data_IF_883592491011
#
_entry.id   IF_883592491011
#
_cell.length_a   1.000
_cell.length_b   1.000
_cell.length_c   1.000
_cell.angle_alpha   90.00
_cell.angle_beta   90.00
_cell.angle_gamma   90.00
#
_symmetry.space_group_name_H-M   'P 1'
#
loop_
_entity.id
_entity.type
_entity.pdbx_description
1 polymer ?
#
# COMPACT_ATOMS: atom_id res chain seq x y z
N UNK A 1 -46.96 -38.88 14.29
CA UNK A 1 -47.17 -37.76 14.62
C UNK A 1 -45.76 -36.79 14.46
N UNK A 2 -45.60 -36.31 13.07
CA UNK A 2 -44.23 -35.71 12.49
C UNK A 2 -43.88 -34.43 13.73
N UNK A 3 -42.36 -34.59 14.07
CA UNK A 3 -42.10 -33.21 15.45
C UNK A 3 -42.03 -32.02 14.51
N UNK A 4 -43.33 -31.42 14.04
CA UNK A 4 -43.17 -30.29 13.48
C UNK A 4 -42.53 -28.78 14.13
N UNK A 5 -42.40 -28.95 15.26
CA UNK A 5 -41.59 -28.12 16.26
C UNK A 5 -39.93 -28.01 16.30
N UNK A 6 -39.42 -29.43 16.01
CA UNK A 6 -37.95 -29.99 15.90
C UNK A 6 -37.47 -29.75 14.40
N UNK A 7 -38.56 -29.72 13.25
CA UNK A 7 -38.19 -29.09 11.83
C UNK A 7 -38.39 -27.42 11.51
N UNK A 8 -39.27 -26.95 12.51
CA UNK A 8 -39.17 -25.15 12.56
C UNK A 8 -37.84 -24.63 12.83
N UNK A 9 -37.90 -25.24 14.10
CA UNK A 9 -35.95 -24.97 14.83
C UNK A 9 -34.90 -25.66 13.77
N UNK A 10 -34.67 -26.26 13.09
CA UNK A 10 -34.09 -26.53 12.04
C UNK A 10 -34.04 -25.67 11.01
N UNK A 11 -35.06 -25.53 10.37
CA UNK A 11 -35.14 -24.51 9.13
C UNK A 11 -34.66 -23.41 9.88
N UNK A 12 -35.29 -22.50 11.23
CA UNK A 12 -34.58 -21.69 11.67
C UNK A 12 -33.31 -21.20 11.62
N UNK A 13 -32.42 -22.35 12.35
CA UNK A 13 -30.88 -22.29 12.43
C UNK A 13 -29.87 -22.47 11.24
N UNK A 14 -30.61 -23.30 10.00
CA UNK A 14 -30.38 -23.16 8.69
C UNK A 14 -30.74 -21.75 8.12
N UNK A 15 -31.06 -20.85 8.54
CA UNK A 15 -31.50 -19.81 7.91
C UNK A 15 -30.67 -18.80 8.36
N UNK A 16 -30.41 -19.12 9.87
CA UNK A 16 -29.80 -18.01 10.69
C UNK A 16 -27.71 -18.15 9.94
N UNK A 17 -27.85 -19.36 9.95
CA UNK A 17 -26.18 -20.01 9.35
C UNK A 17 -26.10 -19.41 8.05
N UNK A 18 -27.24 -19.50 6.86
CA UNK A 18 -26.75 -19.23 5.82
C UNK A 18 -26.73 -17.37 6.17
N UNK A 19 -27.54 -16.55 6.60
CA UNK A 19 -27.73 -15.28 6.46
C UNK A 19 -26.11 -14.96 7.64
N UNK A 20 -25.49 -15.79 8.44
CA UNK A 20 -24.03 -15.48 8.75
C UNK A 20 -23.15 -15.56 7.71
N UNK A 21 -23.35 -16.53 7.23
CA UNK A 21 -22.20 -16.44 6.04
C UNK A 21 -22.29 -15.64 4.79
N UNK A 22 -23.51 -15.27 4.32
CA UNK A 22 -23.61 -14.34 3.71
C UNK A 22 -23.38 -13.00 4.36
N UNK A 23 -23.39 -12.60 5.89
CA UNK A 23 -22.80 -11.24 5.86
C UNK A 23 -21.35 -11.60 6.10
N UNK A 24 -21.08 -12.83 6.45
CA UNK A 24 -19.54 -12.93 6.87
C UNK A 24 -18.88 -12.80 5.07
N UNK A 25 -19.36 -13.43 3.94
CA UNK A 25 -19.00 -12.84 2.29
C UNK A 25 -19.36 -11.30 2.01
N UNK A 26 -19.91 -10.48 2.87
CA UNK A 26 -19.58 -9.61 2.92
C UNK A 26 -18.70 -8.59 3.09
N UNK A 27 -18.82 -9.02 4.39
CA UNK A 27 -18.11 -8.19 5.59
C UNK A 27 -17.22 -8.64 5.72
N UNK A 28 -16.49 -9.68 5.79
CA UNK A 28 -14.86 -10.38 6.25
C UNK A 28 -14.06 -9.78 4.80
N UNK A 29 -14.53 -9.29 3.96
CA UNK A 29 -13.25 -9.32 2.88
C UNK A 29 -13.20 -7.62 3.42
N UNK A 30 -13.87 -7.06 3.48
CA UNK A 30 -13.66 -5.18 4.23
C UNK A 30 -12.82 -5.30 5.90
N UNK A 31 -13.22 -6.02 6.82
CA UNK A 31 -12.87 -6.33 8.07
C UNK A 31 -11.45 -6.56 7.77
N UNK A 32 -10.70 -7.65 6.70
CA UNK A 32 -9.57 -8.37 6.82
C UNK A 32 -8.55 -6.89 5.67
N UNK A 33 -9.23 -6.72 4.57
CA UNK A 33 -8.86 -5.43 3.93
C UNK A 33 -8.06 -4.81 4.68
N UNK A 34 -8.80 -3.53 5.74
CA UNK A 34 -8.36 -2.59 6.39
C UNK A 34 -7.58 -3.38 7.22
N UNK A 35 -7.45 -4.26 7.81
CA UNK A 35 -6.81 -4.86 8.78
C UNK A 35 -5.28 -5.83 8.76
N UNK A 36 -5.57 -6.07 7.20
CA UNK A 36 -4.21 -6.53 6.79
C UNK A 36 -3.37 -5.59 5.96
N UNK A 37 -4.18 -4.74 4.96
CA UNK A 37 -3.44 -3.79 4.35
C UNK A 37 -4.16 -2.46 4.66
N UNK A 38 -3.76 -1.90 6.03
CA UNK A 38 -4.00 -0.49 6.40
C UNK A 38 -4.26 0.53 5.28
N UNK A 39 -5.05 1.46 4.82
CA UNK A 39 -4.47 2.95 4.21
C UNK A 39 -4.66 3.92 5.30
N UNK A 40 -3.55 4.45 5.64
CA UNK A 40 -3.62 5.40 6.34
C UNK A 40 -2.69 6.90 5.83
N UNK A 41 -3.10 7.78 6.24
CA UNK A 41 -2.33 9.34 5.43
C UNK A 41 -2.72 9.31 4.22
N UNK A 42 -4.01 8.79 3.49
CA UNK A 42 -4.22 8.77 2.03
C UNK A 42 -4.33 10.28 1.56
N UNK A 43 -5.12 11.38 2.26
CA UNK A 43 -4.73 12.81 1.64
C UNK A 43 -3.59 13.15 1.61
N UNK A 44 -2.63 12.67 2.16
CA UNK A 44 -0.67 12.94 2.22
C UNK A 44 -0.27 12.39 1.33
N UNK A 45 -0.52 11.04 0.78
CA UNK A 45 -0.56 10.07 0.07
C UNK A 45 -0.87 10.80 -1.20
N UNK A 46 -1.91 11.37 -1.59
CA UNK A 46 -2.61 12.06 -3.23
C UNK A 46 -1.94 13.56 -3.00
N UNK A 47 -1.81 13.88 -2.20
CA UNK A 47 -0.89 15.22 -2.14
C UNK A 47 0.12 15.40 -2.66
N UNK A 48 1.07 14.42 -2.31
CA UNK A 48 2.47 14.48 -2.53
C UNK A 48 2.84 13.68 -3.50
N UNK A 49 1.77 12.61 -3.97
CA UNK A 49 2.14 11.86 -5.47
C UNK A 49 1.81 12.95 -6.61
N UNK A 50 0.56 13.59 -6.50
CA UNK A 50 -0.07 14.73 -7.43
C UNK A 50 1.28 15.85 -7.66
N UNK A 51 2.33 16.23 -6.61
CA UNK A 51 2.99 16.81 -6.29
C UNK A 51 4.35 16.83 -7.04
N UNK A 52 4.53 15.53 -7.11
CA UNK A 52 5.85 14.80 -7.76
C UNK A 52 5.56 14.12 -8.78
N UNK A 53 4.04 13.83 -10.00
CA UNK A 53 3.82 13.07 -10.51
C UNK A 53 4.04 11.74 -10.42
N UNK A 54 4.00 11.38 -9.07
CA UNK A 54 3.82 9.84 -9.19
C UNK A 54 2.74 8.46 -8.87
N UNK A 55 2.76 7.45 -8.87
CA UNK A 55 1.75 6.79 -8.96
C UNK A 55 1.36 6.52 -7.09
N UNK A 56 0.09 7.23 -6.69
CA UNK A 56 -0.24 7.16 -4.85
C UNK A 56 -0.35 5.60 -4.84
N UNK A 57 -0.85 4.34 -5.24
CA UNK A 57 -0.44 3.02 -5.06
C UNK A 57 0.75 2.69 -5.17
N UNK A 58 1.90 3.08 -5.86
CA UNK A 58 3.06 2.78 -5.38
C UNK A 58 3.65 3.65 -4.15
N UNK A 59 3.64 4.86 -3.85
CA UNK A 59 3.63 5.22 -2.19
C UNK A 59 3.43 4.16 -1.47
N UNK A 60 1.80 4.46 -1.55
CA UNK A 60 1.26 3.24 -0.45
C UNK A 60 1.44 1.81 -0.22
N UNK A 61 2.18 1.36 -1.18
CA UNK A 61 2.77 0.16 -1.43
C UNK A 61 4.33 0.18 -1.19
N UNK A 62 5.50 0.91 -1.05
CA UNK A 62 6.36 0.95 -0.36
C UNK A 62 6.30 1.35 0.97
N UNK A 63 5.69 2.70 1.56
CA UNK A 63 5.00 2.03 2.93
C UNK A 63 4.47 1.52 3.74
N UNK A 64 3.14 0.69 3.07
CA UNK A 64 2.96 -0.61 3.87
C UNK A 64 4.37 -1.42 3.97
N UNK A 65 4.94 -1.87 3.38
CA UNK A 65 6.35 -3.08 3.12
C UNK A 65 7.33 -2.24 3.64
N UNK A 66 7.49 -1.69 4.11
CA UNK A 66 8.52 -0.65 5.17
C UNK A 66 8.16 -0.32 6.42
N UNK A 67 7.36 -0.55 7.17
CA UNK A 67 6.61 -0.13 8.23
C UNK A 67 5.05 -0.48 8.36
N UNK A 68 4.18 -1.07 7.58
CA UNK A 68 2.74 -0.93 7.91
C UNK A 68 2.17 0.29 8.50
N UNK A 69 2.43 1.37 7.30
CA UNK A 69 2.25 2.96 8.50
C UNK A 69 2.51 3.02 9.63
N UNK A 70 3.40 2.62 10.06
CA UNK A 70 3.63 2.72 11.67
C UNK A 70 4.73 3.86 11.52
N UNK A 71 4.43 5.41 11.89
CA UNK A 71 5.48 6.85 12.01
C UNK A 71 6.48 6.34 12.98
N UNK A 72 6.13 5.53 13.99
CA UNK A 72 6.99 5.04 15.19
C UNK A 72 8.51 4.42 15.04
N UNK A 73 8.36 3.77 13.67
CA UNK A 73 9.15 2.75 13.28
C UNK A 73 10.75 3.09 13.72
N UNK A 74 11.39 1.96 13.50
CA UNK A 74 13.07 1.98 13.66
C UNK A 74 13.24 0.33 13.59
N UNK A 75 14.29 0.42 12.72
CA UNK A 75 15.12 -0.40 12.34
C UNK A 75 15.78 -0.69 13.09
N UNK A 76 16.53 -1.76 13.01
CA UNK A 76 18.26 -2.65 14.17
C UNK A 76 19.13 -1.27 13.14
N UNK A 77 19.30 -1.06 12.11
CA UNK A 77 20.30 -0.44 11.38
C UNK A 77 19.94 0.78 11.35
N UNK A 78 18.73 1.15 12.05
CA UNK A 78 18.74 2.65 11.80
C UNK A 78 17.97 3.70 10.97
N UNK A 79 17.10 2.92 10.79
CA UNK A 79 16.43 3.38 9.48
C UNK A 79 14.90 3.87 10.37
N UNK A 80 14.68 4.76 9.73
CA UNK A 80 13.40 5.74 10.94
C UNK A 80 12.41 5.35 9.78
N UNK A 81 11.15 6.00 10.51
CA UNK A 81 9.64 6.63 10.42
C UNK A 81 9.27 5.52 9.53
N UNK A 82 8.26 5.92 9.01
CA UNK A 82 7.04 4.95 8.03
C UNK A 82 7.12 4.87 6.78
N UNK A 83 8.24 5.45 6.24
CA UNK A 83 9.08 5.24 5.07
C UNK A 83 10.40 4.49 5.17
N UNK A 84 10.62 4.63 6.27
CA UNK A 84 12.13 3.74 6.70
C UNK A 84 13.73 4.39 6.19
N UNK A 85 13.43 5.41 6.25
CA UNK A 85 14.45 6.59 5.81
C UNK A 85 15.78 6.34 6.64
N UNK A 86 16.78 6.11 6.13
CA UNK A 86 18.34 6.58 6.97
C UNK A 86 18.19 8.04 7.23
N UNK A 87 18.92 8.19 8.42
CA UNK A 87 19.04 9.68 8.36
C UNK A 87 19.92 10.52 7.45
N UNK A 88 21.21 9.65 6.72
CA UNK A 88 21.91 10.34 6.02
C UNK A 88 20.83 10.75 4.76
N UNK A 89 20.13 9.71 4.05
CA UNK A 89 19.38 10.18 2.93
C UNK A 89 18.39 11.43 3.60
N UNK A 90 17.85 10.87 5.01
CA UNK A 90 16.65 12.49 4.78
C UNK A 90 17.74 13.41 4.49
N UNK A 91 18.58 13.55 5.12
CA UNK A 91 19.70 15.34 4.81
C UNK A 91 19.55 15.45 3.55
N UNK A 92 19.41 14.53 2.72
CA UNK A 92 19.96 14.48 1.09
C UNK A 92 18.57 14.98 0.74
N UNK A 93 16.91 14.35 1.01
CA UNK A 93 16.16 14.78 0.49
C UNK A 93 15.42 16.05 1.31
N UNK A 94 15.63 16.53 2.55
CA UNK A 94 15.54 17.73 2.91
C UNK A 94 15.89 18.73 1.87
N UNK A 95 17.28 18.59 1.90
CA UNK A 95 17.78 19.61 0.52
C UNK A 95 17.14 19.84 -0.82
N UNK A 96 16.37 18.64 -0.97
CA UNK A 96 16.30 18.51 -2.30
C UNK A 96 14.65 19.05 -2.94
N UNK A 97 14.32 18.81 -0.94
CA UNK A 97 12.37 19.67 -1.57
C UNK A 97 12.74 20.64 -0.67
N UNK A 98 13.75 21.56 -0.67
CA UNK A 98 14.02 22.88 0.08
C UNK A 98 13.79 23.05 1.59
N UNK A 99 14.07 21.80 2.62
CA UNK A 99 13.59 21.61 3.86
C UNK A 99 14.70 22.10 4.57
N UNK A 100 14.98 23.83 5.06
CA UNK A 100 16.40 24.33 5.34
C UNK A 100 16.46 23.85 6.85
N UNK A 101 15.21 23.75 8.10
CA UNK A 101 15.24 23.56 9.07
C UNK A 101 14.99 21.45 9.80
N UNK A 102 15.21 21.15 8.73
CA UNK A 102 15.30 19.27 8.95
C UNK A 102 15.95 18.97 10.14
N UNK A 103 15.66 18.06 10.63
CA UNK A 103 16.22 17.41 11.90
C UNK A 103 15.74 16.05 11.60
N UNK A 104 16.23 14.91 12.08
CA UNK A 104 16.40 13.66 12.20
C UNK A 104 14.78 13.17 12.44
N UNK A 105 14.36 13.54 13.91
CA UNK A 105 12.97 13.29 14.33
C UNK A 105 12.14 14.05 13.25
N UNK A 106 12.27 14.21 12.09
CA UNK A 106 11.42 14.64 11.07
C UNK A 106 11.06 13.65 10.42
N UNK A 107 11.62 12.31 10.32
CA UNK A 107 10.92 11.34 9.83
C UNK A 107 10.25 10.57 10.39
N UNK A 108 9.69 10.46 11.52
CA UNK A 108 8.51 10.40 12.74
C UNK A 108 7.69 11.15 12.53
N UNK A 109 7.15 12.37 11.79
CA UNK A 109 6.27 12.96 11.14
C UNK A 109 5.21 12.33 9.83
N UNK A 110 4.36 12.10 9.99
CA UNK A 110 3.93 11.30 8.94
C UNK A 110 3.71 11.86 7.29
N UNK A 111 3.08 13.29 7.66
CA UNK A 111 3.41 14.41 6.54
C UNK A 111 4.88 14.50 5.67
N UNK A 112 5.63 14.65 6.54
CA UNK A 112 7.19 14.52 5.95
C UNK A 112 7.28 13.00 6.32
N UNK A 113 7.53 12.04 5.99
CA UNK A 113 7.81 10.83 5.65
C UNK A 113 6.93 10.05 4.78
N UNK A 114 5.80 10.72 4.16
CA UNK A 114 5.31 10.67 2.76
C UNK A 114 5.97 11.67 1.81
N UNK A 115 6.03 12.93 2.17
CA UNK A 115 6.90 13.69 1.37
C UNK A 115 7.87 12.94 0.63
N UNK A 116 9.17 12.52 1.38
CA UNK A 116 10.33 12.29 1.58
C UNK A 116 10.17 11.14 0.80
N UNK A 117 9.46 9.89 0.82
CA UNK A 117 9.45 8.78 0.41
C UNK A 117 8.51 8.92 -1.19
N UNK A 118 7.97 9.71 -1.48
CA UNK A 118 7.41 10.28 -2.77
C UNK A 118 8.29 10.64 -3.72
N UNK A 119 8.85 11.76 -3.10
CA UNK A 119 10.05 12.25 -3.59
C UNK A 119 11.55 11.70 -4.18
N UNK A 120 11.57 10.83 -2.98
CA UNK A 120 12.71 9.81 -3.39
C UNK A 120 12.58 9.20 -4.13
N UNK A 121 11.32 8.07 -4.44
CA UNK A 121 11.14 7.05 -5.60
C UNK A 121 10.98 7.93 -7.09
N UNK A 122 10.30 9.25 -6.82
CA UNK A 122 10.34 9.36 -8.06
C UNK A 122 11.89 10.37 -8.66
N UNK A 123 12.71 10.99 -7.63
CA UNK A 123 14.07 10.76 -8.49
C UNK A 123 14.73 10.17 -8.77
N UNK A 124 14.69 8.83 -7.59
CA UNK A 124 15.26 7.29 -8.63
C UNK A 124 14.57 7.04 -9.71
N UNK A 125 12.77 7.13 -10.01
CA UNK A 125 12.59 6.62 -11.29
C UNK A 125 13.24 7.35 -12.25
N UNK A 126 13.40 9.05 -11.90
CA UNK A 126 14.40 9.65 -13.46
C UNK A 126 15.60 9.27 -13.32
N UNK A 127 16.27 9.03 -12.57
CA UNK A 127 17.76 8.08 -12.30
C UNK A 127 17.46 7.00 -13.45
N UNK A 128 16.77 5.97 -13.30
CA UNK A 128 16.73 4.98 -14.24
C UNK A 128 15.76 4.95 -14.98
N UNK A 129 15.63 5.91 -15.80
CA UNK A 129 15.11 6.41 -16.72
C UNK A 129 13.38 5.35 -17.05
N UNK A 130 12.66 5.78 -15.62
CA UNK A 130 11.28 5.18 -15.43
C UNK A 130 11.36 3.55 -15.54
N UNK A 131 12.35 2.86 -15.16
CA UNK A 131 12.69 1.56 -14.57
C UNK A 131 11.96 1.46 -13.38
N UNK A 132 10.91 1.33 -13.08
CA UNK A 132 10.21 1.00 -11.12
C UNK A 132 11.33 0.17 -10.59
N UNK A 133 11.26 -0.97 -11.34
CA UNK A 133 12.39 -2.27 -10.65
C UNK A 133 13.49 -1.71 -10.24
N UNK A 134 14.43 -0.99 -11.02
CA UNK A 134 15.98 -0.67 -10.63
C UNK A 134 15.26 0.91 -9.23
N UNK A 135 14.28 1.36 -9.88
CA UNK A 135 14.34 2.92 -8.78
C UNK A 135 13.66 2.06 -7.32
N UNK A 136 13.22 1.20 -7.00
CA UNK A 136 12.41 0.26 -5.78
C UNK A 136 14.03 -0.26 -5.31
N UNK A 137 14.49 -1.45 -6.08
CA UNK A 137 15.78 -1.69 -5.62
C UNK A 137 17.05 -0.14 -5.31
N UNK A 138 17.19 0.56 -5.71
CA UNK A 138 17.83 1.68 -5.29
C UNK A 138 17.12 2.56 -4.01
N UNK A 139 15.43 2.14 -3.92
CA UNK A 139 15.53 2.56 -2.57
C UNK A 139 16.04 1.90 -1.57
N UNK A 140 15.50 0.57 -1.97
CA UNK A 140 15.57 -0.50 -0.88
C UNK A 140 17.46 -0.49 -0.53
N UNK A 141 17.96 -0.69 -1.52
CA UNK A 141 19.36 -1.23 -1.51
C UNK A 141 20.48 -0.44 -1.55
N UNK A 142 20.33 1.36 -2.21
CA UNK A 142 20.95 2.21 -2.51
C UNK A 142 21.50 2.14 -3.99
N UNK A 143 21.67 3.17 -4.35
CA UNK A 143 21.59 3.02 -5.73
C UNK A 143 23.18 2.62 -6.52
N UNK A 144 24.10 2.50 -5.63
CA UNK A 144 25.39 1.68 -6.07
C UNK A 144 25.40 0.30 -6.57
N UNK A 145 24.03 -0.42 -5.47
CA UNK A 145 24.10 -1.78 -6.01
C UNK A 145 22.70 -2.02 -6.98
N UNK A 146 21.96 -0.92 -6.89
CA UNK A 146 21.16 -0.70 -8.03
C UNK A 146 21.92 -0.95 -9.38
N UNK A 147 22.78 0.22 -9.52
CA UNK A 147 23.74 0.52 -10.72
C UNK A 147 24.36 -0.63 -11.08
N UNK A 148 25.07 -1.41 -10.01
CA UNK A 148 25.51 -2.69 -10.67
C UNK A 148 24.89 -3.56 -10.91
N UNK A 149 23.89 -4.05 -10.29
CA UNK A 149 22.48 -5.34 -10.75
C UNK A 149 22.17 -4.59 -11.68
N UNK A 150 21.47 -3.43 -12.45
CA UNK A 150 21.15 -3.23 -13.70
C UNK A 150 22.33 -3.13 -14.87
N UNK A 151 23.63 -3.11 -14.43
CA UNK A 151 24.43 -3.85 -15.52
C UNK A 151 24.71 -4.51 -15.86
N UNK A 152 23.89 -5.85 -14.56
CA UNK A 152 24.38 -7.50 -14.70
C UNK A 152 23.10 -7.80 -15.13
N UNK A 153 22.38 -6.81 -15.81
CA UNK A 153 20.74 -7.37 -16.63
C UNK A 153 19.51 -8.18 -15.51
N UNK A 154 19.74 -7.48 -13.47
CA UNK A 154 19.51 -8.13 -12.92
C UNK A 154 17.82 -7.59 -12.31
N UNK A 155 17.61 -6.34 -13.03
CA UNK A 155 16.37 -5.32 -12.82
C UNK A 155 15.61 -5.33 -13.99
N UNK A 156 15.23 -6.16 -14.61
CA UNK A 156 14.61 -5.89 -16.40
C UNK A 156 13.56 -6.65 -15.82
N UNK A 157 13.09 -7.46 -14.85
CA UNK A 157 11.69 -8.27 -14.70
C UNK A 157 11.59 -7.98 -12.54
N UNK A 158 10.90 -8.09 -12.27
CA UNK A 158 10.13 -7.61 -11.00
C UNK A 158 10.71 -8.81 -10.28
N UNK A 159 10.67 -10.35 -10.45
CA UNK A 159 10.64 -11.36 -9.79
C UNK A 159 11.79 -11.26 -9.50
N UNK A 160 13.33 -10.75 -10.25
CA UNK A 160 14.76 -10.68 -10.03
C UNK A 160 14.65 -9.48 -8.17
N UNK A 161 14.48 -9.24 -7.96
CA UNK A 161 14.77 -8.23 -6.84
C UNK A 161 13.13 -8.46 -5.64
N UNK A 162 13.27 -8.94 -4.81
CA UNK A 162 12.49 -9.42 -3.89
C UNK A 162 11.76 -8.25 -3.39
N UNK A 163 12.14 -7.40 -2.68
CA UNK A 163 11.75 -6.08 -2.30
C UNK A 163 10.85 -5.07 -3.97
N UNK A 164 11.59 -4.94 -4.94
CA UNK A 164 10.37 -4.40 -5.71
C UNK A 164 9.13 -6.05 -6.36
N UNK A 165 9.34 -6.59 -6.18
CA UNK A 165 8.27 -7.47 -6.66
C UNK A 165 7.19 -7.23 -5.62
N UNK A 166 7.61 -7.23 -3.97
CA UNK A 166 6.57 -7.55 -2.94
C UNK A 166 5.86 -5.90 -2.99
N UNK A 167 6.77 -4.43 -3.18
CA UNK A 167 5.77 -3.40 -3.06
C UNK A 167 5.28 -3.42 -4.40
N UNK A 168 5.37 -3.92 -5.74
CA UNK A 168 5.03 -4.07 -6.89
C UNK A 168 3.12 -4.73 -7.11
N UNK A 169 3.27 -5.61 -5.94
CA UNK A 169 2.07 -6.47 -4.91
C UNK A 169 1.48 -5.91 -4.58
N UNK A 170 1.96 -5.20 -3.36
CA UNK A 170 1.34 -4.16 -2.58
C UNK A 170 0.71 -3.19 -3.43
N UNK A 171 1.16 -2.49 -4.63
CA UNK A 171 0.49 -1.40 -5.40
C UNK A 171 -0.22 -2.27 -5.83
N UNK A 172 -0.72 -3.63 -6.37
CA UNK A 172 -1.37 -3.80 -6.97
C UNK A 172 -2.86 -3.98 -6.15
N UNK A 173 -2.48 -4.80 -5.01
CA UNK A 173 -3.25 -4.93 -3.62
C UNK A 173 -4.04 -3.39 -3.52
N UNK A 174 -3.00 -2.36 -3.46
CA UNK A 174 -4.13 -1.28 -2.97
C UNK A 174 -4.68 -0.46 -3.84
N UNK A 175 -4.41 -1.00 -5.24
CA UNK A 175 -5.28 -0.01 -6.34
C UNK A 175 -6.35 -0.79 -6.47
N UNK A 176 -6.63 -2.08 -5.88
CA UNK A 176 -8.52 -2.90 -6.38
C UNK A 176 -9.21 -2.61 -4.84
N UNK A 177 -8.13 -2.17 -4.09
CA UNK A 177 -8.95 -1.67 -2.52
C UNK A 177 -9.29 -0.41 -2.58
N UNK A 178 -8.66 0.30 -2.41
CA UNK A 178 -8.25 1.93 -2.61
C UNK A 178 -8.64 2.88 -3.50
N UNK A 179 -8.83 2.56 -5.28
CA UNK A 179 -9.11 2.98 -5.96
C UNK A 179 -9.69 4.96 -5.62
N UNK A 180 -10.97 4.52 -5.10
CA UNK A 180 -11.83 5.52 -4.46
C UNK A 180 -11.11 6.59 -4.00
N UNK A 181 -10.58 6.07 -2.94
CA UNK A 181 -9.55 6.73 -1.79
C UNK A 181 -8.30 7.70 -2.48
N UNK A 182 -7.46 6.76 -3.18
CA UNK A 182 -6.41 7.25 -4.17
C UNK A 182 -6.56 7.51 -5.41
N UNK A 183 -7.55 7.78 -5.83
CA UNK A 183 -8.06 8.56 -7.22
C UNK A 183 -7.28 9.97 -7.45
N UNK A 184 -6.74 10.39 -7.49
CA UNK A 184 -6.16 11.49 -7.93
C UNK A 184 -6.64 13.19 -8.65
N UNK A 185 -7.77 11.89 -9.98
CA UNK A 185 -8.92 12.80 -10.52
C UNK A 185 -10.26 13.23 -9.06
N UNK A 186 -10.41 12.44 -8.35
CA UNK A 186 -11.31 12.67 -7.30
C UNK A 186 -11.11 14.49 -6.96
N UNK A 187 -10.16 15.11 -6.64
CA UNK A 187 -9.33 16.08 -6.02
C UNK A 187 -10.20 17.07 -6.88
N UNK A 188 -11.29 18.09 -6.21
CA UNK A 188 -11.17 19.25 -6.98
C UNK A 188 -10.60 20.37 -6.56
N UNK A 189 -10.20 21.02 -7.20
CA UNK A 189 -9.57 22.20 -6.91
C UNK A 189 -9.76 22.91 -5.75
N UNK A 190 -9.35 23.33 -4.64
CA UNK A 190 -9.45 23.86 -3.80
C UNK A 190 -10.80 24.31 -3.22
N UNK A 191 -11.19 23.42 -2.06
CA UNK A 191 -12.63 23.49 -1.38
C UNK A 191 -12.40 22.73 0.12
N UNK A 192 -12.05 24.20 1.39
CA UNK A 192 -11.89 23.50 2.99
C UNK A 192 -13.34 23.07 3.10
N UNK A 193 -13.55 21.47 2.83
CA UNK A 193 -15.09 21.25 3.56
C UNK A 193 -14.92 19.65 3.82
N UNK A 194 -15.60 18.99 4.60
CA UNK A 194 -15.93 18.55 5.53
C UNK A 194 -15.52 16.73 4.65
N UNK A 195 -15.12 16.04 5.68
CA UNK A 195 -15.26 14.40 4.67
C UNK A 195 -16.83 14.18 4.34
N UNK A 196 -17.39 14.24 3.41
CA UNK A 196 -18.28 13.42 2.70
C UNK A 196 -18.27 11.87 2.26
N UNK A 197 -17.82 11.37 3.52
CA UNK A 197 -18.11 9.84 3.35
C UNK A 197 -19.02 8.95 2.39
N UNK A 198 -18.74 9.37 0.60
CA UNK A 198 -19.47 8.55 -0.19
C UNK A 198 -19.09 6.82 0.16
N UNK A 199 -20.21 6.06 0.22
CA UNK A 199 -20.56 4.70 0.70
C UNK A 199 -20.27 4.21 -1.02
N UNK A 200 -19.12 3.70 -1.22
CA UNK A 200 -19.00 2.94 -2.56
C UNK A 200 -19.89 1.83 -2.87
N UNK A 201 -20.21 1.95 -3.91
CA UNK A 201 -21.18 1.05 -4.52
C UNK A 201 -20.51 -0.53 -4.56
N UNK A 202 -21.34 -1.57 -3.65
CA UNK A 202 -20.94 -2.21 -3.11
C UNK A 202 -20.66 -3.67 -4.38
N UNK A 203 -21.47 -3.22 -5.53
CA UNK A 203 -21.26 -4.09 -6.63
C UNK A 203 -19.90 -4.57 -7.32
N UNK A 204 -18.78 -4.10 -7.58
CA UNK A 204 -17.71 -3.80 -7.85
C UNK A 204 -17.02 -4.49 -6.99
N UNK A 205 -17.03 -4.13 -5.70
CA UNK A 205 -16.02 -4.95 -4.94
C UNK A 205 -16.24 -6.74 -4.80
N UNK A 206 -17.58 -7.35 -4.90
CA UNK A 206 -17.59 -8.47 -4.98
C UNK A 206 -16.70 -9.79 -6.29
N UNK A 207 -16.54 -9.01 -7.40
CA UNK A 207 -15.98 -9.39 -8.43
C UNK A 207 -14.60 -9.71 -8.11
N UNK A 208 -13.97 -8.15 -7.33
CA UNK A 208 -12.60 -8.46 -7.07
C UNK A 208 -12.11 -9.27 -6.47
N UNK A 209 -12.76 -9.46 -5.08
CA UNK A 209 -12.77 -10.83 -3.91
C UNK A 209 -11.76 -11.84 -4.70
N UNK A 210 -12.51 -12.59 -5.00
CA UNK A 210 -12.21 -13.94 -5.48
C UNK A 210 -10.67 -13.95 -5.81
N UNK A 211 -10.22 -13.17 -6.73
CA UNK A 211 -8.92 -12.93 -7.26
C UNK A 211 -8.00 -12.10 -6.28
N UNK A 212 -8.29 -11.29 -5.44
CA UNK A 212 -7.29 -10.98 -4.56
C UNK A 212 -7.50 -11.52 -3.33
N UNK A 213 -8.22 -12.82 -2.68
CA UNK A 213 -7.70 -13.91 -1.52
C UNK A 213 -7.13 -14.58 -2.32
N UNK A 214 -6.85 -15.00 -3.92
CA UNK A 214 -6.22 -16.28 -4.20
C UNK A 214 -4.57 -15.34 -4.63
N UNK A 215 -4.52 -13.94 -4.58
CA UNK A 215 -3.64 -13.80 -4.80
C UNK A 215 -3.01 -13.48 -3.10
N UNK A 216 -3.64 -12.79 -2.18
CA UNK A 216 -3.19 -12.93 -0.90
C UNK A 216 -2.92 -14.45 -0.36
N UNK A 217 -3.86 -15.24 -1.13
CA UNK A 217 -3.13 -16.81 -0.06
C UNK A 217 -1.78 -17.09 -1.06
N UNK A 218 -1.24 -16.62 -1.99
CA UNK A 218 -0.25 -16.95 -2.88
C UNK A 218 1.31 -15.69 -2.32
N UNK A 219 0.32 -14.96 -1.69
CA UNK A 219 1.67 -13.96 -0.81
C UNK A 219 2.02 -14.77 0.30
N UNK A 220 1.07 -14.89 1.33
CA UNK A 220 1.35 -15.68 2.44
C UNK A 220 1.79 -16.67 2.52
N UNK A 221 1.27 -17.53 1.27
CA UNK A 221 1.51 -19.06 1.76
C UNK A 221 2.98 -19.45 0.49
N UNK A 222 3.20 -18.45 -0.30
CA UNK A 222 4.49 -18.69 -1.08
C UNK A 222 4.18 -19.80 -2.08
N UNK A 223 2.79 -20.23 -2.57
CA UNK A 223 2.28 -21.22 -4.03
C UNK A 223 2.72 -21.03 -5.37
N UNK A 224 4.65 -21.50 -5.04
CA UNK A 224 5.12 -21.26 -6.38
C UNK A 224 4.17 -22.14 -7.86
N UNK A 225 3.78 -21.31 -8.57
CA UNK A 225 3.15 -22.18 -9.81
C UNK A 225 4.92 -22.52 -10.63
N UNK A 226 4.51 -23.82 -10.71
CA UNK A 226 5.31 -24.69 -11.92
C UNK A 226 4.87 -24.45 -13.20
#
# INVERSE_FOLDING_TARGET
MVDKRGRVKKIIISLVIIAVLVAGYFYLPTILGDSVFPLKYAESIKKWSRDYHEDPFLVAGILMLESGFNPQAQSPVGALGMAQIMPATGRTIASGVGKTDYQTSDLFDPEIAVQFCTWQIHVLKEKYDGNEVAALAAYNAGGGNADKWLRMGLLQDPSTNSYAKKVLDYKTVYHKLYQAQLDLNSLSPAEDEKPVVKIADNNSRNVVWGQTLKNLISLLYGTESQ
#
